data_IF_119192814307
#
_entry.id   IF_119192814307
#
_cell.length_a   1.000
_cell.length_b   1.000
_cell.length_c   1.000
_cell.angle_alpha   90.00
_cell.angle_beta   90.00
_cell.angle_gamma   90.00
#
_symmetry.space_group_name_H-M   'P 1'
#
loop_
_entity.id
_entity.type
_entity.pdbx_description
1 polymer ?
#
# COMPACT_ATOMS: atom_id res chain seq x y z
N UNK A 1 7.93 -16.71 -1.81
CA UNK A 1 8.42 -15.36 -2.58
C UNK A 1 8.77 -14.25 -1.29
N UNK A 2 9.89 -13.88 -1.44
CA UNK A 2 9.72 -12.29 -0.57
C UNK A 2 8.78 -11.47 -0.88
N UNK A 3 8.00 -10.82 0.23
CA UNK A 3 7.66 -9.70 0.22
C UNK A 3 8.40 -8.38 -0.09
N UNK A 4 9.66 -8.25 -0.34
CA UNK A 4 10.21 -7.39 -0.56
C UNK A 4 11.44 -7.19 -1.73
N UNK A 5 11.75 -6.47 -2.43
CA UNK A 5 12.01 -6.43 -3.63
C UNK A 5 13.59 -5.00 -3.36
N UNK A 6 14.84 -5.69 -3.66
CA UNK A 6 15.91 -4.70 -3.62
C UNK A 6 15.98 -3.66 -5.10
N UNK A 7 16.33 -2.54 -4.94
CA UNK A 7 16.46 -1.37 -5.74
C UNK A 7 16.87 -2.30 -7.29
N UNK A 8 18.10 -2.91 -7.03
CA UNK A 8 18.52 -3.54 -8.27
C UNK A 8 17.71 -4.59 -8.48
N UNK A 9 17.24 -5.17 -8.24
CA UNK A 9 16.07 -6.08 -8.41
C UNK A 9 14.86 -5.46 -9.38
N UNK A 10 14.51 -4.40 -8.82
CA UNK A 10 13.63 -3.54 -9.56
C UNK A 10 13.86 -3.00 -10.59
N UNK A 11 15.33 -2.57 -10.61
CA UNK A 11 15.80 -1.81 -11.65
C UNK A 11 15.67 -2.97 -13.10
N UNK A 12 16.02 -4.16 -12.96
CA UNK A 12 16.32 -5.34 -13.53
C UNK A 12 14.80 -5.68 -14.16
N UNK A 13 13.69 -5.29 -13.66
CA UNK A 13 11.85 -5.34 -14.04
C UNK A 13 11.13 -4.41 -14.39
N UNK A 14 11.28 -3.27 -14.40
CA UNK A 14 11.13 -1.97 -14.17
C UNK A 14 9.33 -1.96 -15.71
N UNK A 15 9.92 -2.73 -16.31
CA UNK A 15 9.07 -2.95 -17.58
C UNK A 15 7.92 -4.46 -17.20
N UNK A 16 8.34 -5.22 -16.43
CA UNK A 16 7.54 -6.19 -16.28
C UNK A 16 6.33 -6.01 -14.78
N UNK A 17 6.63 -4.72 -14.14
CA UNK A 17 5.98 -4.62 -12.76
C UNK A 17 5.37 -3.01 -13.15
N UNK A 18 3.84 -3.27 -12.47
CA UNK A 18 3.43 -1.90 -12.16
C UNK A 18 3.84 -1.25 -11.00
N UNK A 19 4.20 0.04 -11.01
CA UNK A 19 4.83 0.37 -9.29
C UNK A 19 3.89 1.34 -9.11
N UNK A 20 3.80 1.59 -7.89
CA UNK A 20 3.13 2.50 -7.39
C UNK A 20 3.74 2.78 -5.75
N UNK A 21 3.53 4.67 -5.95
CA UNK A 21 4.07 5.52 -5.07
C UNK A 21 3.20 6.00 -4.31
N UNK A 22 3.41 5.32 -2.91
CA UNK A 22 2.56 5.84 -1.94
C UNK A 22 2.88 6.85 -1.00
N UNK A 23 3.76 7.95 -1.28
CA UNK A 23 4.14 9.26 -0.82
C UNK A 23 2.64 9.82 -0.93
N UNK A 24 2.18 9.54 -2.03
CA UNK A 24 0.79 10.97 -2.36
C UNK A 24 1.41 11.51 -3.67
N UNK A 25 0.46 12.11 -3.95
CA UNK A 25 0.72 13.34 -5.05
C UNK A 25 1.39 14.27 -4.84
N UNK A 26 1.78 14.99 -4.07
CA UNK A 26 2.77 16.19 -3.94
C UNK A 26 4.15 15.48 -4.32
N UNK A 27 4.53 14.29 -3.44
CA UNK A 27 5.49 13.84 -3.53
C UNK A 27 6.59 13.25 -4.51
N UNK A 28 5.09 12.86 -5.33
CA UNK A 28 5.02 12.16 -6.67
C UNK A 28 5.93 13.34 -7.68
N UNK A 29 5.09 14.73 -7.70
CA UNK A 29 5.64 15.54 -8.32
C UNK A 29 6.77 16.19 -8.32
N UNK A 30 7.02 15.92 -6.77
CA UNK A 30 8.67 16.55 -7.17
C UNK A 30 9.91 15.60 -7.39
N UNK A 31 9.11 14.17 -7.45
CA UNK A 31 10.12 13.15 -8.17
C UNK A 31 9.66 11.94 -7.94
N UNK A 32 9.62 10.75 -8.69
CA UNK A 32 9.25 9.93 -8.66
C UNK A 32 10.43 8.66 -9.50
N UNK A 33 10.02 7.30 -9.58
CA UNK A 33 10.58 6.33 -9.91
C UNK A 33 10.06 6.18 -11.37
N UNK A 34 10.82 6.08 -12.21
CA UNK A 34 9.99 6.34 -13.88
C UNK A 34 8.83 4.84 -13.91
N UNK A 35 8.01 5.53 -14.36
CA UNK A 35 7.05 4.51 -14.69
C UNK A 35 5.85 4.07 -13.14
N UNK A 36 5.91 4.93 -12.13
CA UNK A 36 5.65 4.91 -11.08
C UNK A 36 3.68 5.52 -11.43
N UNK A 37 3.20 4.63 -10.37
CA UNK A 37 1.53 5.80 -11.00
C UNK A 37 1.30 6.29 -9.13
N UNK A 38 0.71 7.52 -8.42
CA UNK A 38 0.63 7.77 -7.16
C UNK A 38 -0.15 7.29 -6.44
N UNK A 39 -0.43 6.88 -5.35
CA UNK A 39 -1.59 6.38 -4.26
C UNK A 39 -1.08 7.24 -3.41
N UNK A 40 -2.50 8.27 -2.69
CA UNK A 40 -2.28 8.85 -1.86
C UNK A 40 -3.11 8.47 -0.41
N UNK A 41 -2.53 8.73 1.01
CA UNK A 41 -3.21 7.83 2.13
C UNK A 41 -4.88 8.56 2.03
N UNK A 42 -4.82 9.52 2.04
CA UNK A 42 -6.23 10.33 2.46
C UNK A 42 -7.23 10.15 1.03
N UNK A 43 -6.64 10.21 0.32
CA UNK A 43 -7.57 10.65 -1.28
C UNK A 43 -7.99 8.88 -1.39
N UNK A 44 -7.18 7.95 -1.52
CA UNK A 44 -7.06 6.61 -1.91
C UNK A 44 -7.39 5.73 -0.99
N UNK A 45 -6.53 5.70 0.36
CA UNK A 45 -6.04 4.53 0.61
C UNK A 45 -7.21 5.05 2.00
N UNK A 46 -8.11 5.94 2.55
CA UNK A 46 -8.84 6.15 3.75
C UNK A 46 -10.14 6.57 3.46
N UNK A 47 -11.04 6.03 3.76
CA UNK A 47 -12.69 5.85 3.88
C UNK A 47 -12.73 6.86 4.46
N UNK A 48 -14.33 6.96 4.47
CA UNK A 48 -15.22 8.40 5.32
C UNK A 48 -14.70 8.18 6.92
N UNK A 49 -14.24 9.13 7.52
CA UNK A 49 -14.13 9.11 9.36
C UNK A 49 -15.55 8.81 9.87
N UNK A 50 -15.93 7.93 10.78
CA UNK A 50 -16.78 7.84 11.08
C UNK A 50 -17.15 7.34 12.48
N UNK A 51 -18.08 7.25 13.85
CA UNK A 51 -17.66 7.48 14.96
C UNK A 51 -16.98 5.96 15.68
N UNK A 52 -16.55 5.02 14.59
CA UNK A 52 -15.66 4.41 15.00
C UNK A 52 -14.47 3.41 13.71
N UNK A 53 -13.21 3.54 14.16
CA UNK A 53 -12.53 2.90 13.07
C UNK A 53 -11.11 3.89 12.11
N UNK A 54 -11.08 4.89 13.70
CA UNK A 54 -9.91 5.63 13.54
C UNK A 54 -9.87 6.74 12.85
N UNK A 55 -8.65 7.22 12.62
CA UNK A 55 -8.63 8.06 11.51
C UNK A 55 -7.98 7.84 10.21
N UNK A 56 -8.12 6.52 9.67
CA UNK A 56 -7.95 5.89 8.57
C UNK A 56 -8.62 4.84 8.47
N UNK A 57 -10.11 4.99 8.22
CA UNK A 57 -10.44 3.40 8.06
C UNK A 57 -10.64 3.01 6.25
N UNK A 58 -10.82 2.23 6.33
CA UNK A 58 -10.45 1.20 5.04
C UNK A 58 -11.19 2.11 4.07
N UNK A 59 -10.77 2.18 2.80
CA UNK A 59 -11.57 2.74 2.06
C UNK A 59 -12.63 2.49 1.17
N UNK A 60 -13.37 2.63 0.56
CA UNK A 60 -14.04 1.72 -0.66
C UNK A 60 -13.42 0.94 -1.90
N UNK A 61 -13.65 -0.11 -1.76
CA UNK A 61 -12.58 -0.88 -2.31
C UNK A 61 -13.49 -1.03 -3.81
N UNK A 62 -14.46 -0.84 -4.09
CA UNK A 62 -15.10 -0.65 -5.45
C UNK A 62 -14.13 0.68 -6.02
N UNK A 63 -14.26 1.60 -5.63
CA UNK A 63 -13.37 2.80 -6.24
C UNK A 63 -12.31 2.91 -6.07
N UNK A 64 -11.46 2.07 -5.25
CA UNK A 64 -10.03 1.91 -5.43
C UNK A 64 -9.74 0.78 -6.13
N UNK A 65 -10.36 -0.17 -6.75
CA UNK A 65 -9.91 -1.04 -7.69
C UNK A 65 -10.02 -0.53 -9.01
N UNK A 66 -11.16 0.63 -8.85
CA UNK A 66 -11.35 1.49 -10.53
C UNK A 66 -10.07 1.89 -10.29
N UNK A 67 -9.47 2.77 -9.43
CA UNK A 67 -8.12 3.58 -9.43
C UNK A 67 -7.34 2.53 -10.35
N UNK A 68 -7.33 1.43 -9.81
CA UNK A 68 -6.21 0.79 -9.92
C UNK A 68 -6.09 0.03 -11.35
N UNK A 69 -7.42 -0.23 -11.81
CA UNK A 69 -8.11 -0.64 -13.10
C UNK A 69 -7.30 0.59 -14.42
N UNK A 70 -7.52 1.86 -13.64
CA UNK A 70 -6.77 2.95 -14.56
C UNK A 70 -5.38 3.15 -14.78
N UNK A 71 -4.74 2.63 -13.93
CA UNK A 71 -3.20 2.05 -13.56
C UNK A 71 -2.53 1.03 -14.44
N UNK A 72 -3.64 0.02 -15.23
CA UNK A 72 -3.59 -1.05 -15.70
C UNK A 72 -3.32 -2.48 -14.89
N UNK A 73 -3.63 -2.47 -13.66
CA UNK A 73 -3.59 -3.02 -12.63
C UNK A 73 -5.03 -4.32 -13.10
N UNK A 74 -4.67 -5.86 -13.20
CA UNK A 74 -5.43 -6.56 -13.19
C UNK A 74 -4.57 -7.76 -12.08
N UNK A 75 -5.83 -8.72 -11.73
CA UNK A 75 -5.96 -9.82 -10.79
C UNK A 75 -4.43 -10.10 -10.96
N UNK A 76 -3.56 -10.74 -12.03
CA UNK A 76 -2.41 -11.37 -11.81
C UNK A 76 -0.62 -10.17 -12.17
N UNK A 77 -1.18 -9.09 -12.18
CA UNK A 77 -0.60 -8.10 -12.21
C UNK A 77 0.72 -8.11 -11.21
N UNK A 78 1.85 -7.91 -11.57
CA UNK A 78 3.46 -7.70 -10.32
C UNK A 78 2.99 -6.47 -10.14
N UNK A 79 3.26 -6.37 -8.90
CA UNK A 79 3.48 -4.65 -8.55
C UNK A 79 4.56 -4.19 -7.22
N UNK A 80 4.72 -3.34 -7.79
CA UNK A 80 6.02 -3.17 -6.17
C UNK A 80 5.36 -1.74 -5.85
N UNK A 81 5.04 -1.71 -4.66
CA UNK A 81 4.65 -0.25 -4.45
C UNK A 81 6.14 0.13 -3.14
N UNK A 82 6.11 1.49 -3.06
CA UNK A 82 7.10 2.18 -2.21
C UNK A 82 6.88 3.68 -1.54
N UNK A 83 7.41 4.03 -0.73
CA UNK A 83 7.29 5.15 0.13
C UNK A 83 8.66 5.54 0.58
N UNK A 84 9.12 6.61 1.55
CA UNK A 84 10.23 7.05 2.22
C UNK A 84 10.54 6.29 3.32
N UNK A 85 9.59 5.69 3.90
CA UNK A 85 9.32 5.37 5.76
C UNK A 85 9.00 4.03 6.17
N UNK A 86 8.55 2.86 4.70
CA UNK A 86 7.81 2.18 4.74
C UNK A 86 6.42 2.02 5.48
N UNK A 87 5.85 3.01 6.25
CA UNK A 87 4.51 3.17 6.55
C UNK A 87 3.56 2.58 5.31
N UNK A 88 3.56 4.25 4.28
CA UNK A 88 2.51 3.81 3.31
C UNK A 88 2.47 2.87 2.63
N UNK A 89 3.84 2.73 2.31
CA UNK A 89 4.24 1.29 1.16
C UNK A 89 3.61 0.16 1.66
N UNK A 90 3.39 -0.62 3.35
CA UNK A 90 2.79 -1.58 4.11
C UNK A 90 1.65 -1.69 3.98
N UNK A 91 0.83 -0.05 4.19
CA UNK A 91 -0.49 -0.33 4.12
C UNK A 91 -1.23 -0.53 2.78
N UNK A 92 -0.44 0.13 1.84
CA UNK A 92 -0.80 0.01 -0.19
C UNK A 92 -0.67 -1.64 0.08
N UNK A 93 0.35 -1.97 0.26
CA UNK A 93 1.17 -3.61 0.21
C UNK A 93 -0.36 -4.64 0.93
N UNK A 94 -0.85 -4.28 1.66
CA UNK A 94 -1.79 -5.23 2.23
C UNK A 94 -3.12 -4.87 1.92
N UNK A 95 -3.62 -3.65 1.53
CA UNK A 95 -4.75 -3.34 0.96
C UNK A 95 -4.93 -3.92 -0.04
N UNK A 96 -3.67 -4.13 -1.29
CA UNK A 96 -3.45 -4.48 -2.59
C UNK A 96 -3.93 -6.21 -2.57
N UNK A 97 -3.35 -6.86 -1.04
CA UNK A 97 -3.27 -8.59 -0.89
C UNK A 97 -4.77 -8.63 -0.29
N UNK A 98 -5.28 -7.88 0.29
CA UNK A 98 -6.63 -7.78 0.68
C UNK A 98 -7.71 -7.65 -0.65
N UNK A 99 -7.51 -7.18 -1.37
CA UNK A 99 -7.83 -7.17 -2.96
C UNK A 99 -7.73 -8.25 -3.75
N UNK A 100 -6.52 -9.53 -3.19
CA UNK A 100 -6.32 -10.50 -3.97
C UNK A 100 -5.42 -10.57 -4.21
N UNK A 101 -4.38 -9.54 -4.86
CA UNK A 101 -3.58 -9.66 -5.58
C UNK A 101 -2.31 -10.41 -5.03
N UNK A 102 -1.85 -11.60 -5.40
CA UNK A 102 -0.54 -12.15 -5.12
C UNK A 102 0.86 -11.95 -4.98
N UNK A 103 1.07 -10.95 -6.05
CA UNK A 103 2.37 -10.57 -6.16
C UNK A 103 2.81 -9.23 -5.99
N UNK A 104 2.77 -8.93 -4.83
CA UNK A 104 3.17 -7.65 -4.31
C UNK A 104 3.58 -7.71 -3.40
N UNK A 105 5.14 -6.58 -3.92
CA UNK A 105 5.92 -6.50 -2.88
C UNK A 105 6.42 -4.81 -2.56
N UNK A 106 7.01 -4.87 -1.53
CA UNK A 106 7.61 -3.80 -1.04
C UNK A 106 9.09 -3.28 -1.31
N UNK A 107 9.14 -2.14 -2.28
CA UNK A 107 10.76 -1.34 -2.31
C UNK A 107 11.59 -1.91 -1.03
N UNK A 108 12.41 -2.44 -0.75
CA UNK A 108 13.25 -2.27 0.42
C UNK A 108 14.10 -1.21 0.31
N UNK A 109 13.53 -0.39 1.74
CA UNK A 109 14.57 1.16 1.71
C UNK A 109 13.71 1.70 1.01
N UNK A 110 12.56 2.21 0.33
CA UNK A 110 11.83 3.24 -0.22
C UNK A 110 12.54 3.64 -0.90
N UNK A 111 12.29 4.76 -1.62
CA UNK A 111 12.64 5.99 -2.42
C UNK A 111 14.40 6.47 -2.17
N UNK A 112 14.46 6.46 -0.80
CA UNK A 112 15.71 6.87 -0.12
C UNK A 112 16.73 6.15 -0.37
N UNK A 113 16.55 4.58 0.05
CA UNK A 113 17.65 3.92 -0.90
C UNK A 113 17.63 3.76 -2.36
N UNK A 114 16.47 3.81 -2.88
CA UNK A 114 16.84 4.38 -4.47
C UNK A 114 17.75 4.94 -4.84
N UNK A 115 17.79 6.36 -4.54
CA UNK A 115 17.92 7.35 -4.24
C UNK A 115 19.74 7.09 -4.24
N UNK A 116 20.06 6.85 -2.91
CA UNK A 116 21.60 6.37 -2.20
C UNK A 116 22.10 5.36 -2.87
N UNK A 117 21.62 4.12 -3.95
CA UNK A 117 22.30 3.63 -4.97
C UNK A 117 22.37 3.94 -6.04
N UNK A 118 22.60 5.36 -6.47
CA UNK A 118 22.96 6.25 -7.26
C UNK A 118 21.35 6.24 -8.57
N UNK A 119 20.52 5.32 -8.33
CA UNK A 119 19.12 5.61 -9.17
C UNK A 119 18.61 7.35 -9.62
N UNK A 120 18.14 7.54 -10.50
CA UNK A 120 17.55 9.00 -10.43
C UNK A 120 16.18 8.57 -10.36
N UNK A 121 15.66 9.89 -9.95
CA UNK A 121 14.07 10.12 -10.09
C UNK A 121 13.48 11.08 -11.71
N UNK A 122 12.33 10.66 -11.82
CA UNK A 122 11.94 11.66 -12.96
C UNK A 122 10.57 12.26 -12.13
N UNK A 123 10.53 13.74 -12.91
CA UNK A 123 8.98 14.74 -12.71
C UNK A 123 8.09 14.56 -13.87
N UNK A 124 8.39 14.04 -14.55
CA UNK A 124 7.71 13.22 -15.80
C UNK A 124 6.12 12.47 -15.69
N UNK A 125 4.99 12.97 -15.60
CA UNK A 125 3.94 11.94 -15.16
C UNK A 125 3.83 10.71 -15.99
N UNK A 126 3.67 9.08 -15.63
CA UNK A 126 3.60 7.96 -16.02
C UNK A 126 1.85 8.22 -16.78
N UNK A 127 2.53 8.24 -18.25
CA UNK A 127 1.28 8.23 -19.10
C UNK A 127 0.03 7.10 -18.40
N UNK A 128 -1.21 7.29 -18.63
CA UNK A 128 -1.91 6.36 -18.23
C UNK A 128 -2.38 5.02 -19.52
N UNK A 129 -2.50 4.13 -19.15
CA UNK A 129 -3.18 2.89 -20.59
C UNK A 129 -4.24 3.86 -20.74
N UNK A 130 -4.46 3.48 -22.49
CA UNK A 130 -5.52 3.91 -23.35
C UNK A 130 -7.00 3.76 -23.23
N UNK A 131 -6.73 2.18 -22.56
CA UNK A 131 -7.87 1.85 -21.85
C UNK A 131 -7.43 1.39 -20.39
N UNK A 132 -8.54 1.61 -19.69
CA UNK A 132 -8.71 0.81 -18.02
C UNK A 132 -8.66 -0.73 -18.37
N UNK A 133 -8.07 -1.76 -17.74
CA UNK A 133 -8.01 -3.01 -17.06
C UNK A 133 -9.31 -3.32 -16.86
N UNK A 134 -9.49 -4.68 -16.52
CA UNK A 134 -10.23 -4.96 -15.42
C UNK A 134 -9.53 -5.72 -14.67
N UNK A 135 -10.26 -5.31 -13.17
CA UNK A 135 -9.06 -5.84 -11.97
C UNK A 135 -10.25 -6.55 -11.14
N UNK A 136 -10.70 -8.05 -11.70
CA UNK A 136 -11.68 -8.70 -10.92
C UNK A 136 -10.93 -9.07 -9.27
N UNK A 137 -11.33 -8.02 -8.77
CA UNK A 137 -10.78 -8.96 -7.40
C UNK A 137 -11.58 -9.30 -6.37
N UNK A 138 -10.93 -9.82 -5.51
CA UNK A 138 -11.64 -11.01 -4.63
C UNK A 138 -11.43 -10.81 -3.06
N UNK A 139 -12.22 -9.88 -2.41
CA UNK A 139 -11.66 -9.34 -0.62
C UNK A 139 -11.52 -10.43 -0.11
N UNK A 140 -10.08 -10.48 0.40
CA UNK A 140 -9.47 -11.78 1.30
C UNK A 140 -9.93 -11.15 2.54
N UNK A 141 -11.33 -11.60 3.02
CA UNK A 141 -12.04 -11.06 4.40
C UNK A 141 -11.66 -11.54 5.70
N UNK A 142 -10.47 -12.67 5.30
CA UNK A 142 -9.77 -13.67 6.34
C UNK A 142 -8.79 -12.40 6.98
N UNK A 143 -8.60 -11.57 6.33
CA UNK A 143 -7.35 -10.99 7.08
C UNK A 143 -7.95 -9.20 7.71
N UNK A 144 -9.09 -9.44 7.58
CA UNK A 144 -9.75 -8.17 8.87
C UNK A 144 -10.44 -9.33 9.79
N UNK A 145 -10.67 -8.30 11.19
CA UNK A 145 -11.33 -9.17 12.09
C UNK A 145 -11.99 -7.84 12.63
N UNK A 146 -12.98 -8.01 13.03
CA UNK A 146 -14.67 -7.03 13.82
C UNK A 146 -14.26 -6.96 14.89
N UNK A 147 -14.29 -6.26 15.68
CA UNK A 147 -13.82 -5.57 16.96
C UNK A 147 -14.25 -6.32 18.41
N UNK A 148 -15.61 -7.23 17.45
CA UNK A 148 -15.92 -8.04 18.35
C UNK A 148 -15.23 -9.24 18.25
N UNK A 149 -14.80 -9.66 17.37
CA UNK A 149 -14.02 -10.95 16.98
C UNK A 149 -12.52 -10.45 17.98
N UNK A 150 -12.11 -9.46 17.62
CA UNK A 150 -11.05 -9.22 18.54
C UNK A 150 -11.28 -9.36 20.13
N UNK A 151 -12.28 -8.64 20.77
CA UNK A 151 -12.90 -8.72 22.36
C UNK A 151 -12.83 -10.27 22.70
N UNK A 152 -13.45 -11.47 21.49
CA UNK A 152 -13.56 -12.46 21.50
C UNK A 152 -11.89 -13.21 21.52
N UNK A 153 -11.07 -13.14 21.05
CA UNK A 153 -10.11 -13.51 20.50
C UNK A 153 -8.95 -13.31 21.74
N UNK A 154 -9.44 -12.22 22.35
CA UNK A 154 -8.63 -11.67 23.59
C UNK A 154 -9.50 -12.28 25.16
N UNK A 155 -10.42 -12.60 25.05
CA UNK A 155 -11.22 -13.42 25.97
C UNK A 155 -10.74 -15.21 26.02
N UNK A 156 -10.57 -15.55 25.14
CA UNK A 156 -10.23 -16.88 24.75
C UNK A 156 -8.73 -17.26 24.34
N UNK A 157 -8.09 -16.85 24.50
CA UNK A 157 -6.39 -16.63 24.03
C UNK A 157 -6.24 -17.27 22.68
N UNK A 158 -7.39 -17.56 21.86
CA UNK A 158 -6.83 -18.24 20.77
C UNK A 158 -6.00 -17.54 19.80
N UNK A 159 -5.68 -16.61 19.98
CA UNK A 159 -4.72 -15.56 19.35
C UNK A 159 -4.01 -14.84 20.27
N UNK A 160 -2.78 -14.31 18.75
CA UNK A 160 -1.85 -13.43 19.74
C UNK A 160 -2.16 -12.10 19.26
N UNK A 161 -2.45 -10.93 19.98
CA UNK A 161 -3.07 -9.50 19.89
C UNK A 161 -1.55 -8.70 19.32
N UNK A 162 -0.87 -8.01 18.33
CA UNK A 162 0.05 -7.18 18.44
C UNK A 162 -0.23 -5.83 18.42
N UNK A 163 -0.09 -5.10 19.06
CA UNK A 163 -0.15 -3.98 19.04
C UNK A 163 0.97 -2.83 18.51
N UNK A 164 1.16 -2.89 16.69
CA UNK A 164 2.35 -1.78 16.20
C UNK A 164 2.56 -0.77 16.79
N UNK A 165 1.72 0.05 17.86
CA UNK A 165 2.05 1.58 18.07
C UNK A 165 3.06 1.67 19.01
N UNK A 166 3.83 3.03 19.02
CA UNK A 166 4.60 3.06 19.39
C UNK A 166 4.50 2.78 21.28
N UNK A 167 5.71 2.34 21.92
CA UNK A 167 5.37 1.84 23.79
C UNK A 167 4.50 2.90 23.90
N UNK A 168 4.37 4.45 23.74
CA UNK A 168 3.98 5.94 24.79
C UNK A 168 2.42 5.43 23.93
N UNK A 169 2.16 5.35 23.48
CA UNK A 169 0.93 4.70 22.75
C UNK A 169 -0.12 3.67 23.46
N UNK A 170 0.63 2.43 23.17
CA UNK A 170 0.18 1.08 23.88
C UNK A 170 -0.29 1.68 25.38
N UNK A 171 0.39 1.82 26.14
CA UNK A 171 0.50 2.39 27.50
C UNK A 171 0.02 3.50 28.01
N UNK A 172 -0.92 4.59 27.24
CA UNK A 172 -1.73 5.58 27.16
C UNK A 172 -0.95 6.60 27.76
N UNK A 173 0.44 6.86 27.83
CA UNK A 173 1.38 7.94 28.58
C UNK A 173 1.30 9.29 27.56
N UNK A 174 0.75 8.38 26.46
CA UNK A 174 0.49 9.81 25.81
C UNK A 174 -0.74 9.70 24.22
N UNK A 175 -1.60 10.84 24.41
CA UNK A 175 -3.10 10.19 23.62
C UNK A 175 -2.67 11.54 22.34
N UNK A 176 -3.21 10.95 21.30
CA UNK A 176 -2.94 11.81 19.88
C UNK A 176 -4.16 12.83 20.49
#
# INVERSE_FOLDING_TARGET
MSNFITPKELLACLDEVIILDARGYQDYKQGHIKGAFPVDLDKDLTGPVGEHGGRHPLPDMERLAHTFESYGITRDSKVVVYDSWLFLAGRLWWTLRYLGLTDVRVLSGGVERWIKEGHVLTKEPTPLPAEPSVFNYELQTHMVMSRDEVLKASETGDHVIIDARAPFRYDGSQVD
#
